data_IF_367359638187
#
_entry.id   IF_367359638187
#
_cell.length_a   1.000
_cell.length_b   1.000
_cell.length_c   1.000
_cell.angle_alpha   90.00
_cell.angle_beta   90.00
_cell.angle_gamma   90.00
#
_symmetry.space_group_name_H-M   'P 1'
#
loop_
_entity.id
_entity.type
_entity.pdbx_description
1 polymer ?
#
# COMPACT_ATOMS: atom_id res chain seq x y z
N UNK A 1 -19.58 15.04 -5.46
CA UNK A 1 -19.05 15.17 -6.58
C UNK A 1 -18.13 13.71 -6.82
N UNK A 2 -18.10 13.05 -7.76
CA UNK A 2 -17.41 11.82 -7.78
C UNK A 2 -16.11 12.07 -7.83
N UNK A 3 -15.25 11.80 -7.08
CA UNK A 3 -13.60 12.39 -6.94
C UNK A 3 -12.71 11.36 -8.10
N UNK A 4 -11.98 12.08 -8.75
CA UNK A 4 -11.03 11.55 -9.91
C UNK A 4 -9.88 10.98 -9.07
N UNK A 5 -9.58 9.59 -10.02
CA UNK A 5 -7.61 9.29 -9.58
C UNK A 5 -6.55 10.01 -10.17
N UNK A 6 -6.20 11.18 -9.45
CA UNK A 6 -5.39 12.09 -9.91
C UNK A 6 -4.29 12.27 -8.82
N UNK A 7 -4.78 12.34 -7.17
CA UNK A 7 -4.13 13.43 -6.18
C UNK A 7 -3.39 12.37 -5.28
N UNK A 8 -2.88 11.41 -5.73
CA UNK A 8 -1.17 10.05 -5.22
C UNK A 8 0.20 10.54 -5.49
N UNK A 9 0.96 10.05 -4.43
CA UNK A 9 1.38 10.82 -3.06
C UNK A 9 2.77 10.43 -2.56
N UNK A 10 3.58 10.57 -1.74
CA UNK A 10 4.39 10.11 -1.02
C UNK A 10 4.53 9.54 0.40
N UNK A 11 5.76 8.86 0.60
CA UNK A 11 5.70 7.84 1.41
C UNK A 11 7.49 7.68 1.86
N UNK A 12 7.93 6.52 2.70
CA UNK A 12 9.28 6.40 3.02
C UNK A 12 10.06 5.45 3.83
N UNK A 13 10.83 4.53 2.99
CA UNK A 13 11.49 3.36 3.38
C UNK A 13 13.04 3.54 3.02
N UNK A 14 13.94 3.82 3.75
CA UNK A 14 15.10 3.71 3.48
C UNK A 14 15.88 2.37 3.49
N UNK A 15 15.58 1.29 3.69
CA UNK A 15 15.94 -0.19 4.42
C UNK A 15 15.12 -1.25 4.08
N UNK A 16 14.21 -1.44 3.91
CA UNK A 16 13.03 -2.77 3.04
C UNK A 16 12.39 -2.72 1.91
N UNK A 17 12.15 -3.58 1.36
CA UNK A 17 11.86 -4.10 -0.06
C UNK A 17 10.78 -4.62 -0.18
N UNK A 18 9.42 -3.81 -0.26
CA UNK A 18 8.08 -4.11 -0.12
C UNK A 18 7.38 -3.82 -1.14
N UNK A 19 6.50 -4.67 -1.70
CA UNK A 19 5.31 -4.06 -2.69
C UNK A 19 4.19 -4.71 -2.07
N UNK A 20 3.22 -3.56 -2.29
CA UNK A 20 2.18 -4.30 -2.30
C UNK A 20 1.10 -3.86 -3.25
N UNK A 21 -0.14 -4.40 -3.14
CA UNK A 21 -0.89 -4.75 -4.10
C UNK A 21 -2.76 -4.66 -3.73
N UNK A 22 -3.44 -3.73 -4.01
CA UNK A 22 -4.83 -3.61 -3.37
C UNK A 22 -5.71 -3.86 -4.06
N UNK A 23 -6.64 -4.60 -3.01
CA UNK A 23 -8.22 -4.88 -3.44
C UNK A 23 -9.06 -4.54 -1.97
N UNK A 24 -10.62 -4.28 -2.19
CA UNK A 24 -10.96 -4.25 -0.57
C UNK A 24 -11.13 -5.18 0.03
N UNK A 25 -11.43 -4.86 1.18
CA UNK A 25 -12.39 -5.15 2.72
C UNK A 25 -11.85 -7.16 2.63
N UNK A 26 -9.99 -6.21 3.42
CA UNK A 26 -9.77 -8.26 3.71
C UNK A 26 -10.48 -8.55 4.70
N UNK A 27 -10.56 -9.91 4.17
CA UNK A 27 -11.31 -10.79 5.09
C UNK A 27 -11.13 -11.23 6.49
N UNK A 28 -9.55 -10.59 6.91
CA UNK A 28 -9.31 -10.79 8.27
C UNK A 28 -9.39 -9.58 8.84
N UNK A 29 -9.52 -8.59 8.64
CA UNK A 29 -10.22 -7.42 9.81
C UNK A 29 -11.20 -7.80 10.10
N UNK A 30 -12.42 -8.08 9.28
CA UNK A 30 -13.49 -8.96 9.68
C UNK A 30 -13.74 -9.97 10.89
N UNK A 31 -12.66 -10.62 10.42
CA UNK A 31 -12.34 -11.70 11.78
C UNK A 31 -11.94 -11.17 13.02
N UNK A 32 -10.36 -10.20 13.42
CA UNK A 32 -10.24 -9.34 14.44
C UNK A 32 -11.56 -8.66 15.01
N UNK A 33 -12.48 -7.94 13.86
CA UNK A 33 -13.77 -7.31 14.61
C UNK A 33 -13.98 -8.05 15.01
N UNK A 34 -14.62 -9.60 14.66
CA UNK A 34 -15.47 -10.32 14.98
C UNK A 34 -15.03 -10.93 16.43
N UNK A 35 -13.21 -11.13 16.49
CA UNK A 35 -12.48 -11.62 18.05
C UNK A 35 -13.06 -10.32 19.01
N UNK A 36 -13.17 -9.17 18.45
CA UNK A 36 -13.42 -7.71 19.20
C UNK A 36 -14.65 -7.68 20.15
N UNK A 37 -15.48 -7.46 18.48
CA UNK A 37 -16.92 -7.87 18.91
C UNK A 37 -17.44 -9.16 19.89
N UNK A 38 -16.99 -10.67 20.13
CA UNK A 38 -17.27 -12.05 20.56
C UNK A 38 -16.59 -11.66 21.78
N UNK A 39 -15.41 -11.00 21.90
CA UNK A 39 -15.24 -10.01 23.57
C UNK A 39 -15.89 -9.48 24.57
N UNK A 40 -16.19 -8.67 23.13
CA UNK A 40 -17.11 -7.68 24.09
C UNK A 40 -18.76 -7.76 24.35
N UNK A 41 -19.04 -8.99 23.99
CA UNK A 41 -20.30 -10.39 24.28
C UNK A 41 -20.00 -10.86 25.75
N UNK A 42 -19.08 -11.88 25.00
CA UNK A 42 -18.57 -12.17 26.20
C UNK A 42 -17.92 -11.57 27.95
N UNK A 43 -17.51 -11.38 27.59
CA UNK A 43 -17.18 -10.63 29.25
C UNK A 43 -18.13 -9.91 29.65
N UNK A 44 -19.20 -9.97 29.25
CA UNK A 44 -20.83 -9.79 29.86
C UNK A 44 -20.93 -10.95 30.54
N UNK A 45 -20.62 -11.91 30.42
CA UNK A 45 -21.11 -13.22 30.65
C UNK A 45 -20.70 -14.07 31.77
N UNK A 46 -21.40 -13.99 32.95
CA UNK A 46 -20.62 -14.95 34.07
C UNK A 46 -19.79 -15.89 33.91
N UNK A 47 -20.29 -16.68 33.11
CA UNK A 47 -20.48 -18.55 32.89
C UNK A 47 -18.85 -18.14 31.72
N UNK A 48 -18.10 -17.31 31.84
CA UNK A 48 -16.79 -16.98 30.73
C UNK A 48 -15.89 -16.62 31.56
N UNK A 49 -14.65 -17.05 31.65
CA UNK A 49 -13.41 -15.36 31.92
C UNK A 49 -12.73 -15.00 30.50
N UNK A 50 -12.91 -14.09 30.82
CA UNK A 50 -12.40 -12.96 29.41
C UNK A 50 -10.97 -12.45 30.09
N UNK A 51 -10.11 -11.81 29.38
CA UNK A 51 -8.97 -11.09 29.92
C UNK A 51 -9.22 -10.66 28.75
N UNK A 52 -8.35 -9.36 28.60
CA UNK A 52 -7.42 -8.63 27.61
C UNK A 52 -5.83 -8.08 28.15
N UNK A 53 -5.26 -7.80 27.70
CA UNK A 53 -4.12 -6.99 27.68
C UNK A 53 -3.60 -6.60 27.36
N UNK A 54 -2.70 -5.00 27.67
CA UNK A 54 -2.56 -4.54 26.29
C UNK A 54 -0.60 -4.52 26.48
N UNK A 55 0.05 -3.05 26.07
CA UNK A 55 1.25 -3.14 26.41
C UNK A 55 1.15 -2.30 27.37
N UNK A 56 0.74 -1.87 27.64
CA UNK A 56 0.47 -0.99 29.36
C UNK A 56 0.46 -1.84 30.15
N UNK A 57 -0.24 -3.06 29.98
CA UNK A 57 -0.17 -3.51 31.21
C UNK A 57 1.19 -5.15 31.11
N UNK A 58 2.28 -4.30 30.34
CA UNK A 58 3.74 -4.99 30.99
C UNK A 58 4.46 -5.13 32.09
N UNK A 59 4.23 -5.70 33.24
CA UNK A 59 4.95 -5.56 34.25
C UNK A 59 6.19 -6.40 34.26
N UNK A 60 6.88 -7.14 33.01
CA UNK A 60 7.38 -7.90 32.77
C UNK A 60 8.76 -7.54 32.39
N UNK A 61 8.39 -6.38 31.41
CA UNK A 61 9.20 -5.37 30.52
C UNK A 61 9.80 -6.52 29.30
N UNK A 62 8.91 -6.91 28.29
CA UNK A 62 8.64 -7.32 27.32
C UNK A 62 8.83 -6.20 26.34
N UNK A 63 7.60 -4.97 26.35
CA UNK A 63 8.06 -3.96 25.81
C UNK A 63 9.37 -3.01 25.99
N UNK A 64 10.35 -3.04 24.71
CA UNK A 64 11.17 -2.43 24.75
C UNK A 64 11.05 -0.68 24.66
N UNK A 65 11.87 -0.18 24.52
CA UNK A 65 11.94 1.72 24.32
C UNK A 65 11.47 1.91 22.99
N UNK A 66 12.56 1.02 22.33
CA UNK A 66 12.23 1.15 20.91
C UNK A 66 11.11 1.02 20.01
N UNK A 67 10.22 -0.12 21.09
CA UNK A 67 8.52 -0.32 20.73
C UNK A 67 7.55 0.68 21.18
N UNK A 68 7.56 1.67 22.47
CA UNK A 68 7.29 2.42 22.41
C UNK A 68 7.72 3.77 21.85
N UNK A 69 9.10 3.91 21.09
CA UNK A 69 8.41 5.30 20.34
C UNK A 69 8.05 4.48 19.17
N UNK A 70 8.24 3.47 18.54
CA UNK A 70 7.37 3.01 17.45
C UNK A 70 5.98 3.22 17.90
N UNK A 71 4.72 2.70 18.96
CA UNK A 71 3.76 2.82 19.14
C UNK A 71 3.37 4.75 19.43
N UNK A 72 3.72 5.01 20.31
CA UNK A 72 3.79 6.86 19.96
C UNK A 72 3.58 7.43 18.75
N UNK A 73 4.69 7.22 18.21
CA UNK A 73 4.87 7.78 16.77
C UNK A 73 3.51 7.47 15.74
N UNK A 74 3.14 5.95 15.99
CA UNK A 74 1.44 5.44 15.20
C UNK A 74 0.55 6.00 15.86
N UNK A 75 0.66 6.49 16.96
CA UNK A 75 -0.89 6.78 17.80
C UNK A 75 -0.86 8.48 17.48
N UNK A 76 0.27 9.10 17.24
CA UNK A 76 0.14 10.61 16.98
C UNK A 76 0.09 10.98 15.49
N UNK A 77 0.00 9.93 14.52
CA UNK A 77 -0.25 10.03 12.90
C UNK A 77 -1.17 9.28 12.59
N UNK A 78 -1.85 7.73 13.23
CA UNK A 78 -3.10 7.73 12.75
C UNK A 78 -3.55 7.16 14.47
N UNK A 79 -3.80 7.59 14.92
CA UNK A 79 -4.90 7.46 16.37
C UNK A 79 -5.32 6.32 16.28
N UNK A 80 -6.72 6.30 15.26
CA UNK A 80 -7.42 4.99 15.17
C UNK A 80 -6.81 3.49 14.89
N UNK A 81 -6.07 3.68 14.49
CA UNK A 81 -4.87 2.62 13.67
C UNK A 81 -4.10 2.03 15.01
N UNK A 82 -3.68 3.14 15.96
CA UNK A 82 -3.23 2.92 17.32
C UNK A 82 -4.48 2.41 18.58
N UNK A 83 -5.21 2.79 18.26
CA UNK A 83 -6.70 2.25 19.21
C UNK A 83 -7.15 0.51 18.51
N UNK A 84 -7.23 -0.07 17.35
CA UNK A 84 -7.18 -1.25 16.97
C UNK A 84 -5.70 -2.25 17.42
N UNK A 85 -5.00 -1.70 16.99
CA UNK A 85 -3.69 -2.39 16.81
C UNK A 85 -3.16 -2.53 18.60
N UNK A 86 -2.84 -1.48 19.10
CA UNK A 86 -1.82 -1.68 20.75
C UNK A 86 -3.46 -1.96 21.73
N UNK A 87 -4.34 -1.37 21.59
CA UNK A 87 -5.26 -1.27 22.95
C UNK A 87 -6.61 -2.37 22.68
N UNK A 88 -6.44 -3.00 21.24
CA UNK A 88 -7.65 -4.19 20.54
C UNK A 88 -8.50 -3.14 20.72
N UNK A 89 -9.08 -2.07 20.31
CA UNK A 89 -10.59 -1.61 20.42
C UNK A 89 -11.12 -1.55 18.99
N UNK A 90 -12.36 -2.05 18.69
CA UNK A 90 -12.90 -2.46 18.03
C UNK A 90 -13.41 -0.85 16.92
N UNK A 91 -12.42 -0.24 16.56
CA UNK A 91 -12.54 1.08 15.98
C UNK A 91 -13.35 0.81 14.62
N UNK A 92 -13.89 1.40 14.07
CA UNK A 92 -14.82 1.32 12.54
C UNK A 92 -13.85 2.06 12.14
N UNK A 93 -13.09 1.54 11.21
CA UNK A 93 -11.70 2.00 9.85
C UNK A 93 -12.83 2.44 8.74
N UNK A 94 -14.56 2.64 9.16
CA UNK A 94 -15.32 2.97 8.46
C UNK A 94 -15.46 2.14 7.11
N UNK A 95 -15.39 1.99 5.85
CA UNK A 95 -15.31 1.42 4.89
C UNK A 95 -13.97 1.72 4.10
N UNK A 96 -12.77 2.01 4.97
CA UNK A 96 -11.66 2.18 4.32
C UNK A 96 -10.56 1.56 5.17
N UNK A 97 -9.33 1.06 4.41
CA UNK A 97 -8.53 0.10 5.17
C UNK A 97 -7.49 1.53 5.52
N UNK A 98 -7.35 2.16 4.96
CA UNK A 98 -6.42 3.26 4.98
C UNK A 98 -7.03 4.71 5.50
N UNK A 99 -6.39 5.56 6.46
CA UNK A 99 -6.56 6.43 6.90
C UNK A 99 -6.21 7.43 6.07
N UNK A 100 -6.96 8.28 4.94
CA UNK A 100 -6.59 9.24 4.11
C UNK A 100 -6.14 10.31 4.42
N UNK A 101 -6.21 10.60 5.95
CA UNK A 101 -5.70 12.24 6.06
C UNK A 101 -4.05 12.02 6.21
N UNK A 102 -3.42 10.64 6.17
CA UNK A 102 -2.05 10.41 6.15
C UNK A 102 -1.56 10.38 5.05
N UNK A 103 -2.30 10.66 4.06
CA UNK A 103 -1.44 10.59 2.76
C UNK A 103 -2.02 12.38 2.57
N UNK A 104 -0.55 12.83 1.47
CA UNK A 104 -0.13 14.04 1.90
C UNK A 104 0.19 14.06 -0.27
N UNK A 105 -0.98 14.93 -0.49
CA UNK A 105 -0.15 15.70 -2.21
C UNK A 105 0.87 16.26 -2.25
N UNK A 106 1.78 16.29 -2.79
CA UNK A 106 2.86 17.19 -3.16
C UNK A 106 2.69 18.33 -4.03
N UNK A 107 3.04 19.76 -4.53
CA UNK A 107 2.41 20.39 -5.43
C UNK A 107 3.94 20.56 -6.60
N UNK A 108 5.01 20.27 -6.01
CA UNK A 108 6.31 20.01 -6.31
C UNK A 108 6.76 19.04 -5.68
N UNK A 109 8.02 18.65 -6.49
CA UNK A 109 9.73 17.60 -5.88
C UNK A 109 10.63 18.64 -4.92
N UNK A 110 10.26 17.76 -3.98
CA UNK A 110 11.36 18.69 -3.19
C UNK A 110 12.78 18.83 -3.00
N UNK A 111 13.32 20.24 -3.24
CA UNK A 111 14.26 21.12 -3.52
C UNK A 111 15.44 20.30 -2.99
N UNK A 112 15.47 19.96 -2.02
CA UNK A 112 16.69 19.44 -0.68
C UNK A 112 16.31 17.64 -0.96
N UNK A 113 15.60 17.67 -1.59
CA UNK A 113 15.35 15.52 -0.87
C UNK A 113 15.34 15.06 -3.13
N UNK A 114 16.60 14.93 -4.27
CA UNK A 114 16.41 14.40 -5.14
C UNK A 114 15.79 13.34 -5.47
N UNK A 115 15.49 12.95 -6.29
CA UNK A 115 15.16 11.77 -6.76
C UNK A 115 16.35 10.82 -7.64
N UNK A 116 16.50 9.27 -6.93
CA UNK A 116 17.62 9.03 -7.26
C UNK A 116 17.32 7.51 -8.27
N UNK A 117 16.25 7.13 -8.32
CA UNK A 117 15.58 6.23 -9.38
C UNK A 117 14.17 6.54 -9.56
N UNK A 118 13.58 5.48 -10.29
CA UNK A 118 11.94 5.18 -10.30
C UNK A 118 11.57 3.68 -10.09
N UNK A 119 10.97 2.74 -9.56
CA UNK A 119 10.50 2.09 -9.54
C UNK A 119 8.91 1.85 -10.15
N UNK A 120 8.09 1.09 -10.53
CA UNK A 120 7.12 0.78 -11.31
C UNK A 120 6.55 -0.64 -10.78
N UNK A 121 4.95 -0.38 -10.20
CA UNK A 121 4.32 -1.69 -10.03
C UNK A 121 3.00 -1.22 -10.44
N UNK A 122 2.35 -2.44 -11.01
CA UNK A 122 1.43 -2.67 -12.06
C UNK A 122 0.86 -3.81 -11.23
N UNK A 123 -0.56 -3.43 -11.14
CA UNK A 123 -1.45 -4.81 -11.23
C UNK A 123 -2.31 -4.53 -12.23
N UNK A 124 -2.99 -5.90 -13.09
CA UNK A 124 -3.52 -6.10 -14.18
C UNK A 124 -4.60 -6.66 -14.22
N UNK A 125 -5.90 -6.06 -14.06
CA UNK A 125 -6.82 -6.95 -14.33
C UNK A 125 -6.92 -7.82 -15.38
N UNK A 126 -7.77 -8.90 -15.19
CA UNK A 126 -8.32 -9.88 -16.23
C UNK A 126 -9.96 -9.51 -16.49
N UNK A 127 -9.81 -9.77 -17.86
CA UNK A 127 -11.44 -9.17 -18.63
C UNK A 127 -12.09 -8.14 -18.21
N UNK A 128 -12.52 -8.05 -16.95
CA UNK A 128 -13.45 -6.95 -16.21
C UNK A 128 -12.84 -6.33 -15.25
N UNK A 129 -11.93 -6.34 -14.70
CA UNK A 129 -11.01 -5.67 -13.64
C UNK A 129 -10.37 -4.70 -14.41
N UNK A 130 -10.23 -3.69 -14.19
CA UNK A 130 -8.72 -2.68 -14.58
C UNK A 130 -7.52 -2.98 -14.19
N UNK A 131 -6.76 -2.28 -14.99
CA UNK A 131 -4.95 -2.24 -15.39
C UNK A 131 -4.71 -1.46 -14.47
N UNK A 132 -3.95 -1.23 -13.73
CA UNK A 132 -3.32 0.17 -13.17
C UNK A 132 -1.78 0.10 -13.05
N UNK A 133 -1.03 1.13 -13.44
CA UNK A 133 0.45 1.06 -13.16
C UNK A 133 1.01 2.20 -12.95
N UNK A 134 1.39 2.37 -11.48
CA UNK A 134 2.68 3.24 -10.81
C UNK A 134 3.30 3.65 -10.80
N UNK A 135 4.15 4.83 -11.05
CA UNK A 135 5.30 5.08 -11.15
C UNK A 135 6.09 5.81 -9.97
N UNK A 136 6.77 5.20 -8.89
CA UNK A 136 7.04 5.64 -7.49
C UNK A 136 8.31 6.20 -7.71
N UNK A 137 9.01 7.53 -7.57
CA UNK A 137 10.30 8.13 -7.58
C UNK A 137 10.81 7.50 -6.14
N UNK A 138 11.56 7.17 -6.08
CA UNK A 138 12.50 7.52 -5.04
C UNK A 138 13.71 8.19 -4.91
N UNK A 139 13.95 8.47 -3.29
CA UNK A 139 14.53 9.88 -2.90
C UNK A 139 15.98 9.81 -2.47
N UNK A 140 16.77 10.45 -2.42
CA UNK A 140 17.69 10.43 -1.58
C UNK A 140 18.31 10.34 -0.41
N UNK A 141 16.83 10.95 0.45
CA UNK A 141 16.33 10.81 1.59
C UNK A 141 15.52 9.19 2.19
N UNK A 142 15.12 8.76 1.06
CA UNK A 142 14.30 7.51 1.16
C UNK A 142 13.05 7.43 1.26
N UNK A 143 12.54 8.61 0.91
CA UNK A 143 11.08 9.13 0.22
C UNK A 143 10.74 7.95 -0.75
N UNK A 144 9.40 7.90 -1.11
CA UNK A 144 8.67 7.28 -2.42
C UNK A 144 7.60 8.41 -2.54
N UNK A 145 8.18 8.88 -3.90
CA UNK A 145 6.89 9.56 -4.28
C UNK A 145 5.89 9.12 -5.62
N UNK A 146 4.54 8.81 -5.28
CA UNK A 146 4.18 8.53 -6.82
C UNK A 146 3.75 9.21 -7.58
N UNK A 147 4.71 9.55 -8.70
CA UNK A 147 4.57 10.60 -10.05
C UNK A 147 3.86 10.49 -11.02
N UNK A 148 3.48 9.46 -11.16
CA UNK A 148 2.25 9.52 -11.98
C UNK A 148 1.42 7.77 -12.09
N UNK A 149 0.39 7.99 -12.28
CA UNK A 149 -0.39 6.76 -12.48
C UNK A 149 -1.25 6.15 -13.89
N UNK A 150 -0.50 5.30 -14.36
CA UNK A 150 -1.38 4.45 -15.74
C UNK A 150 -3.11 4.00 -14.88
N UNK A 151 -3.57 4.14 -15.63
CA UNK A 151 -5.05 3.23 -15.05
C UNK A 151 -5.95 3.42 -17.04
N UNK A 152 -6.35 1.83 -16.84
CA UNK A 152 -7.16 1.33 -18.03
C UNK A 152 -8.54 0.71 -17.42
N UNK A 153 -9.32 0.83 -17.83
CA UNK A 153 -10.68 0.29 -16.90
C UNK A 153 -11.67 -0.50 -18.44
N UNK A 154 -11.75 -1.74 -18.45
CA UNK A 154 -12.41 -2.33 -19.61
C UNK A 154 -14.14 -2.29 -19.24
N UNK A 155 -14.03 -1.50 -17.92
CA UNK A 155 -15.37 -1.39 -17.98
C UNK A 155 -16.39 -0.55 -18.85
N UNK A 156 -17.65 -0.82 -19.25
CA UNK A 156 -18.25 -0.18 -20.45
C UNK A 156 -17.60 -0.19 -21.63
N UNK A 157 -16.29 -0.88 -22.36
CA UNK A 157 -15.59 -1.10 -23.35
C UNK A 157 -16.24 -2.12 -24.31
N UNK A 158 -16.90 -2.16 -25.62
CA UNK A 158 -17.32 -2.97 -26.23
C UNK A 158 -16.09 -3.96 -26.82
N UNK A 159 -15.23 -3.42 -27.71
CA UNK A 159 -13.88 -3.48 -27.52
C UNK A 159 -12.83 -3.58 -26.47
N UNK A 160 -12.16 -4.65 -25.62
CA UNK A 160 -11.30 -4.42 -24.86
C UNK A 160 -9.94 -4.84 -24.94
N UNK A 161 -8.87 -4.37 -24.74
CA UNK A 161 -7.66 -4.53 -25.11
C UNK A 161 -6.81 -5.44 -24.98
N UNK A 162 -6.64 -5.86 -25.88
CA UNK A 162 -5.66 -6.80 -25.88
C UNK A 162 -4.45 -7.12 -24.78
N UNK A 163 -3.72 -8.27 -24.44
CA UNK A 163 -2.74 -8.15 -24.01
C UNK A 163 -1.69 -7.41 -24.54
N UNK A 164 -1.38 -7.21 -25.71
CA UNK A 164 -0.51 -7.23 -26.45
C UNK A 164 -0.42 -5.26 -26.81
N UNK A 165 -2.12 -5.00 -26.73
CA UNK A 165 -2.28 -3.58 -27.13
C UNK A 165 -1.28 -2.51 -25.46
N UNK A 166 -2.39 -3.90 -24.28
CA UNK A 166 -1.93 -2.69 -23.11
C UNK A 166 -0.17 -3.09 -22.42
N UNK A 167 0.50 -4.03 -23.28
CA UNK A 167 1.88 -3.69 -23.46
C UNK A 167 3.00 -2.28 -23.80
N UNK A 168 2.16 -1.94 -24.78
CA UNK A 168 2.03 -0.55 -25.94
C UNK A 168 2.17 0.72 -25.01
N UNK A 169 1.31 0.64 -24.17
CA UNK A 169 0.25 1.42 -23.59
C UNK A 169 0.99 1.90 -22.23
N UNK A 170 1.73 0.42 -21.32
CA UNK A 170 2.71 0.46 -20.22
C UNK A 170 3.68 1.05 -20.84
N UNK A 171 4.20 1.04 -21.68
CA UNK A 171 5.62 0.68 -22.24
C UNK A 171 5.56 2.68 -22.57
N UNK A 172 4.52 3.12 -23.36
CA UNK A 172 4.88 4.15 -23.40
C UNK A 172 4.34 5.56 -21.99
N UNK A 173 3.69 4.84 -21.37
CA UNK A 173 3.48 5.36 -19.91
C UNK A 173 5.18 5.10 -19.51
N UNK A 174 5.74 4.47 -19.22
CA UNK A 174 7.43 4.35 -18.87
C UNK A 174 8.14 5.03 -19.53
N UNK A 175 8.16 5.07 -20.77
CA UNK A 175 8.77 6.40 -21.53
C UNK A 175 8.38 7.65 -21.33
N UNK A 176 7.45 8.27 -20.91
CA UNK A 176 6.70 9.50 -20.65
C UNK A 176 7.72 9.42 -19.21
N UNK A 177 7.29 9.10 -18.48
CA UNK A 177 7.60 9.30 -17.05
C UNK A 177 9.69 9.16 -16.91
N UNK A 178 10.07 8.37 -18.12
CA UNK A 178 11.66 8.30 -17.49
C UNK A 178 11.98 9.73 -17.98
N UNK A 179 11.04 10.03 -19.02
CA UNK A 179 11.50 11.43 -20.17
C UNK A 179 11.59 12.73 -19.20
N UNK A 180 10.26 12.39 -18.66
CA UNK A 180 9.83 14.11 -17.70
C UNK A 180 10.79 14.26 -16.34
N UNK A 181 10.78 12.98 -15.27
CA UNK A 181 12.41 12.70 -14.86
C UNK A 181 13.65 12.48 -14.76
N UNK A 182 13.85 11.59 -15.73
CA UNK A 182 15.33 11.62 -16.20
C UNK A 182 16.36 11.29 -15.31
N UNK A 183 15.52 10.45 -14.75
CA UNK A 183 16.08 9.47 -13.09
C UNK A 183 16.23 7.70 -13.62
N UNK A 184 17.08 7.41 -13.09
CA UNK A 184 17.20 5.51 -13.80
C UNK A 184 16.13 4.79 -13.31
N UNK A 185 15.51 3.91 -14.14
CA UNK A 185 14.52 2.60 -13.56
C UNK A 185 15.39 2.01 -12.65
N UNK A 186 14.71 1.27 -11.48
CA UNK A 186 15.11 1.02 -10.67
C UNK A 186 14.73 -0.79 -10.32
N UNK A 187 13.24 -1.09 -10.56
CA UNK A 187 12.32 -1.96 -10.70
C UNK A 187 10.92 -2.06 -11.46
N UNK A 188 10.60 -3.11 -11.71
CA UNK A 188 9.30 -3.14 -12.26
C UNK A 188 9.09 -4.80 -11.73
N UNK A 189 7.80 -4.48 -11.09
CA UNK A 189 6.79 -5.37 -10.37
C UNK A 189 5.97 -5.37 -10.36
N UNK A 190 4.81 -6.80 -10.94
CA UNK A 190 3.70 -6.97 -11.38
C UNK A 190 3.46 -7.83 -10.09
N UNK A 191 1.51 -8.29 -10.21
CA UNK A 191 1.69 -9.31 -9.59
C UNK A 191 1.87 -10.64 -9.88
N UNK A 192 2.16 -12.11 -9.00
CA UNK A 192 2.08 -13.22 -9.36
C UNK A 192 1.26 -14.33 -10.40
N UNK A 193 0.28 -13.77 -10.08
CA UNK A 193 -0.60 -14.20 -10.86
C UNK A 193 -0.13 -14.03 -12.49
N UNK A 194 0.00 -12.90 -12.78
CA UNK A 194 -0.13 -12.57 -14.01
C UNK A 194 1.00 -12.44 -14.98
N UNK A 195 1.19 -13.99 -15.60
CA UNK A 195 1.62 -14.53 -16.67
C UNK A 195 1.58 -13.92 -18.17
N UNK A 196 0.63 -13.43 -18.20
CA UNK A 196 0.49 -13.03 -19.85
C UNK A 196 0.82 -12.18 -19.94
N UNK A 197 0.77 -10.76 -19.15
CA UNK A 197 1.41 -9.48 -20.00
C UNK A 197 3.26 -9.55 -19.70
N UNK A 198 3.38 -10.43 -18.35
CA UNK A 198 5.03 -10.46 -18.16
C UNK A 198 5.55 -11.38 -19.50
N UNK A 199 4.83 -12.41 -20.16
CA UNK A 199 5.39 -13.30 -21.25
C UNK A 199 5.40 -12.45 -22.82
N UNK A 200 4.11 -11.30 -22.47
CA UNK A 200 3.84 -10.16 -23.82
C UNK A 200 4.69 -8.72 -23.72
N UNK A 201 4.93 -8.41 -22.33
CA UNK A 201 6.26 -7.60 -22.22
C UNK A 201 7.44 -7.93 -22.81
N UNK A 202 7.69 -8.93 -22.07
CA UNK A 202 9.22 -9.48 -22.37
C UNK A 202 9.23 -10.01 -23.77
N UNK A 203 8.56 -10.10 -24.51
CA UNK A 203 8.19 -10.36 -26.07
C UNK A 203 8.70 -9.34 -26.62
N UNK A 204 8.12 -8.26 -26.07
CA UNK A 204 8.06 -7.16 -26.94
C UNK A 204 8.83 -6.53 -26.55
N UNK A 205 9.66 -6.48 -25.35
CA UNK A 205 10.35 -4.99 -25.03
C UNK A 205 11.74 -5.62 -24.52
N UNK A 206 12.08 -7.27 -24.27
CA UNK A 206 12.80 -7.62 -23.93
C UNK A 206 13.56 -6.94 -22.45
N UNK A 207 12.77 -6.86 -21.56
CA UNK A 207 12.13 -5.90 -20.36
C UNK A 207 11.66 -7.12 -19.15
N UNK A 208 11.97 -7.03 -18.00
CA UNK A 208 10.96 -8.32 -17.15
C UNK A 208 10.40 -7.60 -16.14
N UNK A 209 9.28 -7.76 -15.56
CA UNK A 209 8.66 -7.50 -14.34
C UNK A 209 8.86 -8.49 -13.60
N UNK A 210 9.40 -8.48 -12.45
CA UNK A 210 9.31 -9.45 -11.46
C UNK A 210 8.18 -9.86 -10.26
N UNK A 211 7.72 -10.91 -10.49
CA UNK A 211 6.30 -11.32 -9.99
C UNK A 211 6.94 -10.66 -8.38
N UNK A 212 5.74 -10.27 -7.93
CA UNK A 212 5.96 -9.83 -6.14
C UNK A 212 5.92 -11.56 -5.20
N UNK A 213 6.84 -11.17 -4.60
CA UNK A 213 6.37 -12.39 -3.23
C UNK A 213 5.23 -12.11 -2.79
N UNK A 214 4.25 -12.79 -2.74
CA UNK A 214 3.40 -12.12 -1.79
C UNK A 214 3.20 -12.89 -0.55
N UNK A 215 3.16 -12.02 0.48
CA UNK A 215 3.12 -12.37 2.37
C UNK A 215 1.68 -12.21 2.13
N UNK A 216 1.30 -12.48 3.55
CA UNK A 216 -0.08 -12.57 3.99
C UNK A 216 -0.21 -10.82 3.99
N UNK A 217 -2.05 -11.02 3.82
CA UNK A 217 -2.51 -9.22 2.98
C UNK A 217 -2.59 -8.40 4.64
N UNK A 218 -2.15 -9.14 5.39
CA UNK A 218 -2.33 -8.30 6.72
C UNK A 218 -0.91 -7.56 6.68
N UNK A 219 0.46 -8.35 6.67
CA UNK A 219 1.57 -7.94 6.46
C UNK A 219 1.80 -6.96 5.22
N UNK A 220 1.00 -6.86 4.40
CA UNK A 220 1.05 -6.13 3.21
C UNK A 220 0.63 -4.57 3.72
N UNK A 221 -0.60 -5.12 4.56
CA UNK A 221 -1.27 -3.71 4.87
C UNK A 221 -0.70 -2.39 6.15
N UNK A 222 -0.22 -3.54 7.06
CA UNK A 222 0.52 -3.29 8.37
C UNK A 222 1.60 -2.48 7.78
N UNK A 223 2.52 -2.59 7.13
CA UNK A 223 3.31 -2.16 6.50
C UNK A 223 3.15 -0.83 5.83
N UNK A 224 1.95 -0.32 4.74
CA UNK A 224 1.80 0.42 4.45
C UNK A 224 1.24 1.29 4.84
N UNK A 225 0.50 1.02 6.18
CA UNK A 225 0.20 2.03 7.10
C UNK A 225 1.64 2.53 8.40
N UNK A 226 2.70 1.80 8.35
CA UNK A 226 3.54 2.26 9.18
C UNK A 226 4.45 3.20 7.85
N UNK A 227 4.64 2.83 6.63
CA UNK A 227 5.09 4.00 6.08
C UNK A 227 4.72 5.07 5.72
N UNK A 228 2.84 5.18 6.34
CA UNK A 228 2.43 5.99 6.11
C UNK A 228 2.58 7.19 7.54
N UNK A 229 2.76 6.32 8.70
CA UNK A 229 2.84 6.76 10.03
C UNK A 229 4.41 7.49 10.34
N UNK A 230 5.15 7.23 8.96
CA UNK A 230 6.78 7.43 9.46
C UNK A 230 6.72 8.77 8.37
N UNK A 231 5.44 9.69 8.15
CA UNK A 231 6.20 10.67 8.01
C UNK A 231 6.05 11.82 8.84
N UNK A 232 7.53 12.41 8.79
CA UNK A 232 8.36 13.43 9.63
C UNK A 232 7.66 14.85 8.73
N UNK A 233 7.60 16.28 9.44
CA UNK A 233 7.36 17.16 8.56
C UNK A 233 8.87 18.14 8.93
#
# INVERSE_FOLDING_TARGET
MPFTIRDILTLKDGRRRVWGFFELFPKWEQLAARQIIKFEEIKTNENYLAHSSTYLDDELGFVTEQMLEDIERIKQNDFDYYRYLYLGEAVGLGNQVYNMSTFHAIDSLPTDDRLIGISFAMDTGHQQSATACGAYGLTAKGNVILLDTFYYSPAGQVIKKAPSELTVMISNFIDKVLKQYRVPKLKMTIDSAEGAIRNQYFKDYRERWHPVAKKKNQTMIDMIISLLAEVYY
#
